data_IF_921430816446
#
_entry.id   IF_921430816446
#
_cell.length_a   1.000
_cell.length_b   1.000
_cell.length_c   1.000
_cell.angle_alpha   90.00
_cell.angle_beta   90.00
_cell.angle_gamma   90.00
#
_symmetry.space_group_name_H-M   'P 1'
#
loop_
_entity.id
_entity.type
_entity.pdbx_description
1 polymer ?
#
# COMPACT_ATOMS: atom_id res chain seq x y z
N UNK A 1 -55.85 -28.13 29.82
CA UNK A 1 -54.76 -29.44 29.34
C UNK A 1 -55.01 -30.02 27.27
N UNK A 2 -53.78 -29.55 26.62
CA UNK A 2 -52.20 -29.63 27.02
C UNK A 2 -52.01 -28.81 25.62
N UNK A 3 -50.55 -27.68 25.93
CA UNK A 3 -49.55 -27.61 25.10
C UNK A 3 -49.62 -27.59 23.64
N UNK A 4 -48.98 -26.65 22.25
CA UNK A 4 -48.10 -26.43 22.80
C UNK A 4 -46.79 -26.71 21.30
N UNK A 5 -45.86 -25.97 21.00
CA UNK A 5 -44.73 -26.12 20.29
C UNK A 5 -44.92 -26.78 18.94
N UNK A 6 -44.23 -26.77 17.49
CA UNK A 6 -43.39 -25.16 17.15
C UNK A 6 -42.74 -25.76 16.40
N UNK A 7 -42.41 -25.48 14.44
CA UNK A 7 -41.54 -25.91 13.85
C UNK A 7 -40.95 -24.46 13.22
N UNK A 8 -39.63 -24.35 13.91
CA UNK A 8 -38.74 -23.18 13.69
C UNK A 8 -37.98 -24.07 12.29
N UNK A 9 -37.55 -22.68 11.29
CA UNK A 9 -35.78 -22.91 10.89
C UNK A 9 -35.94 -23.94 10.00
N UNK A 10 -35.10 -23.72 8.71
CA UNK A 10 -34.51 -22.62 8.32
C UNK A 10 -33.97 -22.56 7.12
N UNK A 11 -34.49 -20.93 6.61
CA UNK A 11 -33.92 -20.52 5.22
C UNK A 11 -32.47 -20.49 5.20
N UNK A 12 -31.33 -21.39 4.47
CA UNK A 12 -30.25 -21.22 4.51
C UNK A 12 -29.56 -19.51 3.49
N UNK A 13 -29.62 -18.56 4.48
CA UNK A 13 -28.60 -17.63 3.39
C UNK A 13 -27.47 -18.17 3.40
N UNK A 14 -27.30 -18.24 1.76
CA UNK A 14 -25.69 -18.68 1.26
C UNK A 14 -25.05 -17.24 1.64
N UNK A 15 -24.07 -17.41 2.50
CA UNK A 15 -23.06 -16.59 2.56
C UNK A 15 -22.04 -15.78 1.40
N UNK A 16 -22.80 -15.18 0.52
CA UNK A 16 -21.90 -14.90 -0.60
C UNK A 16 -20.39 -14.59 -0.41
N UNK A 17 -19.44 -15.70 -0.48
CA UNK A 17 -18.30 -15.24 0.11
C UNK A 17 -17.44 -14.96 -1.23
N UNK A 18 -18.25 -13.23 -1.19
CA UNK A 18 -17.30 -12.34 -1.91
C UNK A 18 -15.73 -11.98 -1.26
N UNK A 19 -15.37 -13.22 -1.65
CA UNK A 19 -13.55 -13.12 -1.36
C UNK A 19 -13.52 -12.57 -2.35
N UNK A 20 -12.86 -11.49 -3.00
CA UNK A 20 -12.17 -10.62 -3.44
C UNK A 20 -10.78 -12.09 -3.90
N UNK A 21 -10.29 -12.74 -4.62
CA UNK A 21 -9.40 -12.98 -5.31
C UNK A 21 -8.81 -12.06 -5.53
N UNK A 22 -7.76 -11.42 -4.18
CA UNK A 22 -6.96 -10.14 -4.55
C UNK A 22 -5.64 -10.51 -5.47
N UNK A 23 -6.31 -10.24 -6.94
CA UNK A 23 -5.14 -11.02 -8.14
C UNK A 23 -3.87 -11.28 -7.45
N UNK A 24 -3.71 -12.33 -7.95
CA UNK A 24 -1.92 -12.79 -8.49
C UNK A 24 -1.00 -11.53 -8.93
N UNK A 25 -0.20 -11.01 -8.07
CA UNK A 25 0.76 -9.83 -8.59
C UNK A 25 0.42 -8.44 -8.41
N UNK A 26 -0.32 -8.08 -7.29
CA UNK A 26 -1.15 -6.71 -6.94
C UNK A 26 0.73 -6.06 -7.10
N UNK A 27 0.60 -4.40 -7.82
CA UNK A 27 0.78 -3.91 -8.02
C UNK A 27 0.99 -2.84 -6.74
N UNK A 28 1.66 -2.58 -6.17
CA UNK A 28 2.12 -1.36 -5.05
C UNK A 28 2.73 -0.14 -5.34
N UNK A 29 2.27 1.01 -4.73
CA UNK A 29 3.13 2.45 -5.34
C UNK A 29 3.47 2.74 -3.55
N UNK A 30 4.75 2.82 -3.22
CA UNK A 30 4.85 3.29 -1.46
C UNK A 30 5.72 4.45 -1.84
N UNK A 31 4.76 5.19 -0.79
CA UNK A 31 5.42 6.47 0.14
C UNK A 31 6.04 5.98 1.05
N UNK A 32 6.92 6.76 1.94
CA UNK A 32 7.24 6.47 3.46
C UNK A 32 8.34 8.05 3.47
N UNK A 33 7.35 8.35 4.74
CA UNK A 33 7.68 9.60 4.74
C UNK A 33 7.87 9.72 6.38
N UNK A 34 8.15 11.10 6.92
CA UNK A 34 7.72 11.83 8.30
C UNK A 34 7.38 13.32 8.19
N UNK A 35 7.19 13.41 9.62
CA UNK A 35 6.13 14.72 9.74
C UNK A 35 7.21 15.61 10.01
N UNK A 36 8.24 15.91 10.55
CA UNK A 36 8.81 16.76 10.34
C UNK A 36 10.10 17.03 9.46
N UNK A 37 9.35 16.28 7.77
CA UNK A 37 10.21 16.18 6.45
C UNK A 37 8.95 17.07 6.08
N UNK A 38 9.85 18.20 5.70
CA UNK A 38 8.96 19.14 4.65
C UNK A 38 8.53 18.53 3.25
N UNK A 39 9.29 18.12 2.18
CA UNK A 39 8.88 17.53 1.20
C UNK A 39 8.04 16.15 1.24
N UNK A 40 8.17 15.64 2.11
CA UNK A 40 7.22 14.72 2.52
C UNK A 40 5.98 14.64 2.40
N UNK A 41 5.67 15.93 3.66
CA UNK A 41 4.56 16.65 3.67
C UNK A 41 3.77 17.51 2.47
N UNK A 42 4.84 17.79 1.85
CA UNK A 42 4.58 18.36 0.61
C UNK A 42 3.94 17.70 -0.61
N UNK A 43 4.89 16.31 -0.60
CA UNK A 43 3.90 15.29 -1.51
C UNK A 43 3.12 14.77 -1.10
N UNK A 44 2.48 14.51 0.31
CA UNK A 44 1.42 13.86 1.17
C UNK A 44 0.06 14.62 1.16
N UNK A 45 0.43 16.44 1.18
CA UNK A 45 -0.55 17.29 0.48
C UNK A 45 -1.20 17.35 -0.74
N UNK A 46 0.06 17.32 -1.83
CA UNK A 46 -0.32 18.13 -3.09
C UNK A 46 -0.68 16.71 -4.10
N UNK A 47 0.02 15.55 -3.42
CA UNK A 47 0.35 14.78 -5.18
C UNK A 47 -0.66 12.92 -4.10
N UNK A 48 -0.39 12.52 -3.26
CA UNK A 48 -1.14 11.61 -2.80
C UNK A 48 -2.30 11.15 -3.05
N UNK A 49 -3.08 12.07 -2.88
CA UNK A 49 -5.01 11.87 -3.73
C UNK A 49 -5.00 11.63 -4.67
N UNK A 50 -4.34 12.46 -5.91
CA UNK A 50 -4.36 12.04 -7.17
C UNK A 50 -3.60 10.79 -7.45
N UNK A 51 -2.38 10.10 -6.73
CA UNK A 51 -1.82 8.97 -7.16
C UNK A 51 -2.51 7.59 -6.20
N UNK A 52 -3.59 8.04 -5.47
CA UNK A 52 -4.88 7.05 -5.09
C UNK A 52 -5.41 7.05 -6.03
N UNK A 53 -6.09 8.02 -6.45
CA UNK A 53 -7.05 8.07 -7.20
C UNK A 53 -6.97 7.17 -8.52
N UNK A 54 -5.44 7.22 -9.33
CA UNK A 54 -4.70 6.75 -10.36
C UNK A 54 -5.17 5.46 -10.09
N UNK A 55 -4.50 4.90 -8.70
CA UNK A 55 -3.99 3.88 -8.46
C UNK A 55 -5.32 3.20 -8.49
N UNK A 56 -6.65 3.24 -8.06
CA UNK A 56 -7.44 2.78 -8.22
C UNK A 56 -8.57 2.43 -9.53
N UNK A 57 -8.52 3.41 -10.75
CA UNK A 57 -8.62 3.28 -11.50
C UNK A 57 -8.27 2.78 -12.65
N UNK A 58 -6.25 2.27 -12.33
CA UNK A 58 -5.34 1.61 -13.23
C UNK A 58 -5.08 0.36 -12.34
N UNK A 59 -5.49 -0.28 -11.54
CA UNK A 59 -5.84 -1.56 -10.43
C UNK A 59 -4.39 -1.63 -9.88
N UNK A 60 -3.43 -0.49 -8.94
CA UNK A 60 -2.54 -0.78 -8.20
C UNK A 60 -2.92 -0.18 -7.03
N UNK A 61 -2.19 -0.83 -6.05
CA UNK A 61 -2.16 -0.37 -4.43
C UNK A 61 -1.63 0.82 -4.30
N UNK A 62 -1.72 1.80 -3.53
CA UNK A 62 -0.62 2.71 -2.81
C UNK A 62 -0.97 2.78 -1.44
N UNK A 63 0.42 2.55 -0.85
CA UNK A 63 0.56 2.62 0.63
C UNK A 63 1.04 3.81 0.61
N UNK A 64 0.69 4.26 2.04
CA UNK A 64 1.43 5.76 2.14
C UNK A 64 2.06 5.61 4.11
N UNK A 65 2.83 5.84 4.59
CA UNK A 65 3.23 5.59 5.62
C UNK A 65 4.21 6.69 6.31
N UNK A 66 3.62 7.16 7.32
CA UNK A 66 4.63 8.52 8.26
C UNK A 66 4.61 8.28 8.77
N UNK A 67 6.02 8.42 9.69
CA UNK A 67 6.25 8.19 11.09
C UNK A 67 6.32 9.85 11.76
N UNK A 68 7.09 10.17 12.50
CA UNK A 68 6.94 11.17 13.41
C UNK A 68 7.83 12.36 13.34
N UNK A 69 9.25 11.56 13.45
CA UNK A 69 10.93 12.23 12.57
C UNK A 69 11.48 11.39 12.40
N UNK A 70 12.38 12.22 11.13
CA UNK A 70 13.28 11.74 9.75
C UNK A 70 14.45 11.24 10.41
N UNK A 71 14.75 11.42 11.48
CA UNK A 71 15.97 10.96 12.37
C UNK A 71 16.13 9.27 12.80
N UNK A 72 14.41 8.79 13.21
CA UNK A 72 14.11 7.40 12.97
C UNK A 72 13.47 6.15 12.09
N UNK A 73 13.81 7.21 10.76
CA UNK A 73 13.92 6.26 9.58
C UNK A 73 15.15 5.38 9.42
N UNK A 74 15.76 5.23 10.02
CA UNK A 74 16.80 4.24 10.07
C UNK A 74 16.96 3.11 11.28
N UNK A 75 15.92 3.26 12.12
CA UNK A 75 15.50 2.66 13.31
C UNK A 75 14.43 1.55 13.02
N UNK A 76 14.65 0.07 12.84
CA UNK A 76 14.03 -0.77 12.27
C UNK A 76 12.55 -0.79 13.43
N UNK A 77 11.86 -0.95 12.59
CA UNK A 77 10.00 -1.47 13.16
C UNK A 77 9.38 -0.29 13.02
N UNK A 78 10.23 1.38 12.88
CA UNK A 78 9.61 2.77 13.21
C UNK A 78 8.08 2.57 12.11
N UNK A 79 8.49 2.19 11.34
CA UNK A 79 7.05 2.23 10.48
C UNK A 79 6.33 0.83 10.63
N UNK A 80 6.16 0.35 11.66
CA UNK A 80 5.16 -0.66 12.09
C UNK A 80 5.45 -1.86 11.15
N UNK A 81 4.46 -3.02 10.63
CA UNK A 81 4.36 -3.64 10.23
C UNK A 81 4.74 -3.68 8.74
N UNK A 82 5.01 -2.73 8.42
CA UNK A 82 5.32 -2.11 6.80
C UNK A 82 6.51 -1.48 6.86
N UNK A 83 7.58 -1.75 7.74
CA UNK A 83 8.78 -1.45 8.13
C UNK A 83 9.83 -2.51 7.04
N UNK A 84 9.37 -3.88 7.30
CA UNK A 84 9.69 -4.94 6.45
C UNK A 84 10.03 -4.95 5.06
N UNK A 85 9.14 -3.98 4.76
CA UNK A 85 8.95 -4.14 2.80
C UNK A 85 10.25 -3.20 2.38
N UNK A 86 10.23 -1.85 3.44
CA UNK A 86 11.05 -0.98 2.77
C UNK A 86 12.85 -1.52 3.43
N UNK A 87 12.73 -2.31 4.10
CA UNK A 87 14.56 -2.78 4.73
C UNK A 87 14.21 -3.59 3.10
N UNK A 88 13.49 -4.72 2.47
CA UNK A 88 13.96 -4.73 1.63
C UNK A 88 14.18 -3.61 0.37
N UNK A 89 13.49 -2.61 0.20
CA UNK A 89 14.11 -1.22 -0.49
C UNK A 89 15.34 -0.69 -0.37
N UNK A 90 15.73 -0.74 0.78
CA UNK A 90 16.43 -0.05 1.65
C UNK A 90 18.28 -0.06 0.72
N UNK A 91 18.42 -1.44 0.89
CA UNK A 91 19.81 -1.46 -0.38
C UNK A 91 20.32 -0.96 -1.81
N UNK A 92 19.04 -0.40 -2.28
CA UNK A 92 18.97 0.12 -3.80
C UNK A 92 18.76 1.66 -3.75
N UNK A 93 18.50 2.15 -2.10
CA UNK A 93 18.78 3.35 -2.00
C UNK A 93 20.22 3.84 -1.90
N UNK A 94 20.57 4.74 -2.84
CA UNK A 94 22.19 6.01 -2.09
C UNK A 94 21.97 6.18 -0.44
N UNK A 95 21.02 6.75 -0.56
CA UNK A 95 20.37 7.25 0.87
C UNK A 95 18.96 6.91 1.55
N UNK A 96 19.04 6.21 2.63
CA UNK A 96 17.92 6.27 3.27
C UNK A 96 17.12 7.24 3.95
N UNK A 97 16.72 8.31 3.47
CA UNK A 97 15.98 9.33 3.59
C UNK A 97 14.61 9.96 2.74
N UNK A 98 13.93 10.53 4.03
CA UNK A 98 12.40 10.53 3.29
C UNK A 98 12.33 12.06 2.23
N UNK A 99 11.16 12.35 1.53
CA UNK A 99 10.77 10.68 1.05
C UNK A 99 10.75 9.81 0.17
N UNK A 100 11.01 8.60 0.56
CA UNK A 100 11.54 7.40 0.09
C UNK A 100 9.65 6.81 -0.84
N UNK A 101 10.21 6.72 -2.45
CA UNK A 101 9.43 6.03 -2.91
C UNK A 101 9.96 4.54 -3.91
N UNK A 102 9.10 3.84 -3.87
CA UNK A 102 9.75 2.88 -4.94
C UNK A 102 8.18 1.72 -5.01
N UNK A 103 8.71 0.67 -5.99
CA UNK A 103 7.43 0.21 -6.19
C UNK A 103 7.30 -1.52 -6.18
N UNK A 104 6.34 -1.89 -5.76
CA UNK A 104 6.37 -3.46 -5.47
C UNK A 104 5.36 -4.73 -6.17
N UNK A 105 5.54 -5.96 -6.62
CA UNK A 105 4.90 -6.36 -6.99
C UNK A 105 4.81 -7.81 -6.67
N UNK A 106 3.09 -8.37 -5.68
CA UNK A 106 3.22 -9.41 -5.08
C UNK A 106 4.56 -10.01 -3.88
N UNK A 107 4.54 -8.75 -3.44
CA UNK A 107 5.52 -8.78 -2.15
C UNK A 107 6.82 -8.14 -2.64
N UNK A 108 7.21 -8.02 -3.64
CA UNK A 108 8.86 -8.16 -4.19
C UNK A 108 9.22 -6.95 -4.46
N UNK A 109 10.37 -6.07 -4.07
CA UNK A 109 10.68 -4.94 -5.24
C UNK A 109 10.84 -5.18 -6.58
N UNK A 110 10.44 -4.14 -6.95
CA UNK A 110 10.21 -4.25 -8.84
C UNK A 110 11.36 -3.15 -9.20
N UNK A 111 10.80 -1.88 -8.19
CA UNK A 111 11.69 -0.81 -8.33
C UNK A 111 11.62 0.03 -7.51
N UNK A 112 13.27 1.20 -7.74
CA UNK A 112 13.65 2.04 -5.96
C UNK A 112 13.32 3.50 -6.76
N UNK A 113 12.93 4.60 -6.56
CA UNK A 113 13.10 5.88 -6.78
C UNK A 113 13.41 6.89 -6.01
N UNK A 114 13.85 6.49 -4.64
CA UNK A 114 14.16 7.15 -3.96
C UNK A 114 13.33 8.44 -3.45
N UNK A 115 13.74 9.88 -3.91
CA UNK A 115 13.20 11.14 -4.17
C UNK A 115 12.21 11.49 -5.09
N UNK A 116 11.46 10.47 -5.97
CA UNK A 116 11.11 10.84 -7.25
C UNK A 116 9.87 10.24 -7.44
N UNK A 117 9.06 10.68 -6.87
CA UNK A 117 7.25 9.95 -6.82
C UNK A 117 7.10 9.73 -8.10
N UNK A 118 7.36 10.52 -9.59
CA UNK A 118 6.42 10.77 -10.29
C UNK A 118 7.47 9.61 -11.15
N UNK A 119 8.43 9.14 -11.07
CA UNK A 119 9.38 7.80 -11.62
C UNK A 119 8.68 6.86 -11.30
N UNK A 120 8.42 6.42 -9.54
CA UNK A 120 7.58 5.80 -9.14
C UNK A 120 6.50 5.12 -9.28
N UNK A 121 5.37 6.51 -9.99
CA UNK A 121 4.02 6.30 -10.40
C UNK A 121 4.18 5.56 -12.08
N UNK A 122 5.17 6.45 -12.92
CA UNK A 122 5.20 6.08 -13.95
C UNK A 122 5.77 4.23 -14.06
N UNK A 123 6.49 3.98 -13.12
CA UNK A 123 6.94 2.92 -13.29
C UNK A 123 5.62 1.53 -12.56
N UNK A 124 4.81 1.82 -11.42
CA UNK A 124 3.66 1.31 -11.22
C UNK A 124 2.60 1.61 -12.50
N UNK A 125 2.50 2.76 -12.57
CA UNK A 125 1.92 3.00 -14.50
C UNK A 125 1.71 1.44 -15.36
N UNK A 126 2.79 1.83 -15.30
CA UNK A 126 3.24 0.71 -16.79
C UNK A 126 3.56 -0.56 -16.12
N UNK A 127 3.46 -1.20 -15.28
CA UNK A 127 3.79 -2.92 -14.61
C UNK A 127 1.56 -3.08 -14.41
N UNK A 128 1.21 -2.09 -14.06
CA UNK A 128 -0.36 -2.52 -13.66
C UNK A 128 -0.82 -2.79 -15.09
N UNK A 129 -0.57 -1.98 -16.16
CA UNK A 129 -1.09 -1.45 -17.58
C UNK A 129 -0.49 -3.47 -18.25
N UNK A 130 0.46 -4.01 -17.56
CA UNK A 130 0.86 -5.18 -18.16
C UNK A 130 0.25 -6.98 -17.08
N UNK A 131 -0.23 -5.89 -16.47
CA UNK A 131 -0.95 -6.98 -15.54
C UNK A 131 -2.63 -7.06 -15.66
N UNK A 132 -2.72 -6.92 -16.71
CA UNK A 132 -4.68 -6.56 -16.92
C UNK A 132 -4.43 -7.28 -18.38
#
# INVERSE_FOLDING_TARGET
MFSAAALTALAALTVAVGGQAKAAGAVTFHFYGAEDCPPCMAFKRDHLAEVKAEGSALGFEVEDNVIRRTRDVPTPGVYGQRDQILRLAAPQLEFVYPPIFFVSQAGRIVSVHGHDWRAALDSARQLAGQSG
#
